data_IF_825558604527
#
_entry.id   IF_825558604527
#
_cell.length_a   1.000
_cell.length_b   1.000
_cell.length_c   1.000
_cell.angle_alpha   90.00
_cell.angle_beta   90.00
_cell.angle_gamma   90.00
#
_symmetry.space_group_name_H-M   'P 1'
#
loop_
_entity.id
_entity.type
_entity.pdbx_description
1 polymer ?
#
# COMPACT_ATOMS: atom_id res chain seq x y z
N UNK A 1 -15.52 -24.85 10.07
CA UNK A 1 -15.35 -23.69 8.59
C UNK A 1 -15.30 -24.91 7.60
N UNK A 2 -16.20 -24.56 6.17
CA UNK A 2 -16.94 -25.02 5.07
C UNK A 2 -15.80 -25.47 4.53
N UNK A 3 -15.59 -26.46 4.08
CA UNK A 3 -14.47 -27.19 2.83
C UNK A 3 -15.27 -27.13 1.79
N UNK A 4 -13.86 -26.61 0.63
CA UNK A 4 -14.38 -26.22 -0.71
C UNK A 4 -14.44 -28.08 -1.08
N UNK A 5 -15.37 -28.45 -2.16
CA UNK A 5 -15.46 -30.02 -2.42
C UNK A 5 -13.84 -30.05 -3.57
N UNK A 6 -13.29 -29.28 -3.67
CA UNK A 6 -11.91 -29.84 -4.95
C UNK A 6 -11.23 -28.67 -4.58
N UNK A 7 -10.01 -28.76 -4.78
CA UNK A 7 -8.81 -27.79 -4.47
C UNK A 7 -7.61 -28.41 -6.09
N UNK A 8 -7.08 -27.29 -6.23
CA UNK A 8 -5.94 -27.07 -7.18
C UNK A 8 -4.04 -26.51 -7.15
N UNK A 9 -3.51 -26.82 -7.07
CA UNK A 9 -2.55 -25.36 -6.91
C UNK A 9 -2.74 -23.95 -7.57
N UNK A 10 -2.10 -23.15 -7.13
CA UNK A 10 -1.99 -21.83 -7.20
C UNK A 10 -1.04 -21.37 -8.37
N UNK A 11 0.19 -22.05 -8.47
CA UNK A 11 1.05 -21.68 -8.98
C UNK A 11 1.93 -20.56 -8.48
N UNK A 12 1.40 -20.39 -7.24
CA UNK A 12 2.48 -19.65 -6.17
C UNK A 12 2.52 -20.61 -5.32
N UNK A 13 4.17 -20.42 -4.83
CA UNK A 13 4.87 -21.56 -3.90
C UNK A 13 4.12 -20.94 -2.77
N UNK A 14 3.93 -19.80 -2.10
CA UNK A 14 3.68 -19.23 -0.82
C UNK A 14 2.07 -19.40 -0.38
N UNK A 15 1.08 -19.19 -1.81
CA UNK A 15 -0.05 -19.93 -1.80
C UNK A 15 -0.55 -20.94 -1.45
N UNK A 16 0.40 -21.84 -1.95
CA UNK A 16 -0.13 -22.97 -2.01
C UNK A 16 -1.21 -23.97 -2.79
N UNK A 17 -2.00 -24.53 -2.03
CA UNK A 17 -3.32 -25.01 -2.47
C UNK A 17 -4.85 -23.87 -2.76
N UNK A 18 -5.54 -23.57 -3.41
CA UNK A 18 -6.63 -22.80 -3.87
C UNK A 18 -7.51 -23.70 -4.37
N UNK A 19 -8.82 -22.97 -4.16
CA UNK A 19 -10.18 -23.58 -4.45
C UNK A 19 -10.40 -23.63 -6.03
N UNK A 20 -10.64 -24.89 -6.65
CA UNK A 20 -10.60 -25.19 -7.83
C UNK A 20 -10.84 -24.06 -9.04
N UNK A 21 -11.99 -23.50 -8.15
CA UNK A 21 -12.40 -22.41 -9.00
C UNK A 21 -11.91 -21.01 -8.95
N UNK A 22 -10.95 -21.17 -7.98
CA UNK A 22 -10.53 -19.55 -7.99
C UNK A 22 -9.40 -19.44 -8.73
N UNK A 23 -8.60 -17.76 -8.98
CA UNK A 23 -7.47 -18.32 -9.58
C UNK A 23 -6.53 -17.50 -8.66
N UNK A 24 -4.94 -16.79 -8.98
CA UNK A 24 -4.19 -16.74 -8.83
C UNK A 24 -3.90 -15.25 -9.91
N UNK A 25 -4.29 -14.10 -9.25
CA UNK A 25 -3.98 -13.03 -10.40
C UNK A 25 -3.04 -12.24 -10.25
N UNK A 26 -2.17 -11.81 -10.81
CA UNK A 26 -1.20 -10.60 -10.95
C UNK A 26 -2.25 -9.27 -10.38
N UNK A 27 -2.01 -8.33 -8.78
CA UNK A 27 -2.41 -7.53 -8.72
C UNK A 27 -2.56 -6.24 -9.75
N UNK A 28 -1.60 -6.09 -10.91
CA UNK A 28 -1.59 -5.02 -11.75
C UNK A 28 -2.69 -5.13 -12.96
N UNK A 29 -3.42 -6.73 -12.40
CA UNK A 29 -4.46 -6.89 -13.74
C UNK A 29 -5.39 -6.91 -13.19
N UNK A 30 -5.48 -6.26 -11.72
CA UNK A 30 -6.90 -6.08 -11.19
C UNK A 30 -7.06 -5.20 -10.53
N UNK A 31 -6.32 -4.29 -10.17
CA UNK A 31 -5.92 -2.76 -9.39
C UNK A 31 -5.10 -1.68 -11.21
N UNK A 32 -5.71 -1.31 -11.59
CA UNK A 32 -5.50 -0.69 -12.37
C UNK A 32 -4.39 0.68 -12.24
N UNK A 33 -4.73 0.90 -11.13
CA UNK A 33 -3.64 2.49 -10.73
C UNK A 33 -3.00 1.62 -9.43
N UNK A 34 -1.51 1.77 -9.82
CA UNK A 34 -0.99 1.40 -8.62
C UNK A 34 0.29 2.40 -8.70
N UNK A 35 0.91 3.12 -7.81
CA UNK A 35 1.25 4.10 -7.30
C UNK A 35 2.24 4.61 -6.17
N UNK A 36 2.78 5.77 -6.10
CA UNK A 36 3.64 6.20 -5.35
C UNK A 36 3.59 7.56 -4.81
N UNK A 37 3.88 7.78 -4.32
CA UNK A 37 3.65 9.52 -3.60
C UNK A 37 5.32 10.45 -3.92
N UNK A 38 5.35 11.22 -3.45
CA UNK A 38 6.33 12.52 -3.50
C UNK A 38 6.70 13.14 -2.10
N UNK A 39 7.88 13.14 -1.51
CA UNK A 39 8.40 14.23 -0.54
C UNK A 39 8.68 15.36 -0.89
N UNK A 40 7.90 16.27 -0.16
CA UNK A 40 8.09 17.71 -0.46
C UNK A 40 9.71 17.80 0.19
N UNK A 41 10.47 19.07 0.05
CA UNK A 41 11.74 19.47 0.82
C UNK A 41 11.48 19.87 2.20
N UNK A 42 12.04 19.41 3.03
CA UNK A 42 12.02 19.53 4.23
C UNK A 42 12.54 20.65 4.82
N UNK A 43 13.58 21.82 4.14
CA UNK A 43 13.66 22.92 4.12
C UNK A 43 13.20 23.73 3.83
N UNK A 44 11.81 23.72 2.98
CA UNK A 44 10.85 24.50 3.01
C UNK A 44 9.76 24.21 4.05
N UNK A 45 9.83 24.97 4.85
CA UNK A 45 8.49 25.13 6.32
C UNK A 45 7.49 25.84 5.63
N UNK A 46 7.10 26.75 4.79
CA UNK A 46 6.10 26.53 3.59
C UNK A 46 5.26 25.64 2.96
N UNK A 47 5.93 24.57 3.01
CA UNK A 47 5.44 23.12 2.30
C UNK A 47 4.26 22.76 3.26
N UNK A 48 4.41 23.10 4.66
CA UNK A 48 4.07 22.43 5.83
C UNK A 48 2.85 22.47 6.63
N UNK A 49 1.78 22.77 7.20
CA UNK A 49 0.98 23.12 7.87
C UNK A 49 0.04 22.07 8.88
N UNK A 50 0.08 22.18 10.35
CA UNK A 50 -0.88 21.40 10.95
C UNK A 50 -2.31 21.55 10.43
N UNK A 51 -3.05 22.74 9.50
CA UNK A 51 -3.96 22.73 9.40
C UNK A 51 -4.38 22.37 7.62
N UNK A 52 -3.30 21.82 7.25
CA UNK A 52 -3.04 21.56 5.52
C UNK A 52 -3.75 19.75 5.03
N UNK A 53 -3.71 19.62 4.48
CA UNK A 53 -3.98 18.69 3.70
C UNK A 53 -3.20 17.27 4.06
N UNK A 54 -4.21 16.20 4.35
CA UNK A 54 -3.43 15.09 4.86
C UNK A 54 -2.13 14.77 3.54
N UNK A 55 -1.00 14.04 4.39
CA UNK A 55 0.47 13.29 3.97
C UNK A 55 0.89 12.32 4.66
N UNK A 56 0.43 11.12 4.33
CA UNK A 56 1.22 10.10 5.04
C UNK A 56 2.02 9.49 4.71
N UNK A 57 2.76 8.73 5.28
CA UNK A 57 4.35 8.59 5.32
C UNK A 57 4.04 7.42 6.24
N UNK A 58 5.05 6.23 5.72
CA UNK A 58 5.16 4.91 6.06
C UNK A 58 5.48 4.58 7.58
N UNK A 59 5.43 5.67 8.33
CA UNK A 59 5.15 5.97 9.92
C UNK A 59 4.03 5.87 10.34
N UNK A 60 2.81 6.15 10.15
CA UNK A 60 1.77 6.38 9.89
C UNK A 60 0.99 4.73 9.96
N UNK A 61 1.98 4.11 9.08
CA UNK A 61 1.22 2.47 8.59
C UNK A 61 1.00 1.57 10.28
N UNK A 62 -0.30 1.20 10.20
CA UNK A 62 -0.09 0.56 11.67
C UNK A 62 -0.43 -1.26 11.30
N UNK A 63 -0.97 -1.38 10.11
CA UNK A 63 -1.58 -2.86 9.98
C UNK A 63 -3.31 -2.55 10.20
N UNK A 64 -3.64 -1.25 9.69
CA UNK A 64 -4.98 -0.79 10.35
C UNK A 64 -5.86 0.05 9.30
N UNK A 65 -6.69 0.37 9.47
CA UNK A 65 -7.58 1.62 9.03
C UNK A 65 -6.69 3.13 9.43
N UNK A 66 -6.53 3.54 8.45
CA UNK A 66 -5.79 5.06 8.54
C UNK A 66 -6.80 5.98 8.02
N UNK A 67 -7.19 6.80 9.71
CA UNK A 67 -8.02 7.57 9.79
C UNK A 67 -7.45 9.23 9.66
N UNK A 68 -6.35 9.30 9.87
CA UNK A 68 -5.59 10.55 9.89
C UNK A 68 -4.34 10.51 9.82
N UNK A 69 -3.59 11.15 9.58
CA UNK A 69 -2.06 11.31 9.10
C UNK A 69 -0.73 12.15 10.22
N UNK A 70 -0.17 12.02 10.72
CA UNK A 70 0.89 12.68 11.52
C UNK A 70 1.64 13.81 10.94
N UNK A 71 1.44 13.69 9.46
CA UNK A 71 2.01 15.05 8.76
C UNK A 71 0.84 15.55 8.19
N UNK A 72 0.66 16.70 7.69
CA UNK A 72 0.20 17.34 6.69
C UNK A 72 0.83 18.31 5.90
N UNK A 73 0.60 18.64 4.54
CA UNK A 73 0.89 19.65 3.59
C UNK A 73 -0.08 20.90 3.00
N UNK A 74 1.03 22.02 2.46
CA UNK A 74 0.20 23.09 1.88
C UNK A 74 -0.35 23.12 0.89
N UNK A 75 -1.61 23.18 0.58
CA UNK A 75 -2.02 23.73 -1.19
C UNK A 75 -0.75 23.96 -1.65
N UNK A 76 0.27 24.81 -1.96
CA UNK A 76 1.26 25.39 -2.29
C UNK A 76 2.44 23.86 -2.42
N UNK A 77 2.26 23.58 -1.51
CA UNK A 77 3.79 22.15 -1.78
C UNK A 77 2.79 20.56 -2.39
N UNK A 78 1.30 21.02 -2.89
CA UNK A 78 0.76 19.67 -3.71
C UNK A 78 1.26 20.64 -5.60
N UNK A 79 0.72 22.04 -5.40
CA UNK A 79 1.08 22.32 -6.90
C UNK A 79 2.53 22.39 -7.45
N UNK A 80 3.37 22.77 -6.33
CA UNK A 80 4.88 22.83 -6.66
C UNK A 80 5.22 21.57 -6.58
N UNK A 81 5.55 20.56 -6.16
CA UNK A 81 5.49 19.21 -6.01
C UNK A 81 4.82 18.41 -7.03
N UNK A 82 3.36 18.54 -7.53
CA UNK A 82 2.75 18.05 -8.20
C UNK A 82 2.47 16.51 -7.57
N UNK A 83 1.54 17.10 -6.33
CA UNK A 83 1.21 15.78 -5.67
C UNK A 83 -0.05 15.20 -6.04
N UNK A 84 0.10 13.54 -5.65
CA UNK A 84 -1.21 13.27 -6.19
C UNK A 84 -1.89 12.75 -4.78
N UNK A 85 -3.09 12.71 -5.10
CA UNK A 85 -4.06 12.37 -3.95
C UNK A 85 -5.05 11.03 -4.30
N UNK A 86 -4.83 10.14 -3.26
CA UNK A 86 -5.30 8.77 -3.42
C UNK A 86 -6.43 8.37 -2.26
N UNK A 87 -7.80 8.53 -2.77
CA UNK A 87 -9.04 8.13 -2.51
C UNK A 87 -9.06 7.15 -1.22
N UNK A 88 -10.19 7.49 -0.35
CA UNK A 88 -10.83 6.04 0.40
C UNK A 88 -10.49 5.15 -0.32
N UNK A 89 -10.33 3.84 0.83
CA UNK A 89 -10.43 2.39 0.27
C UNK A 89 -9.12 2.03 -0.26
N UNK A 90 -8.19 2.22 -0.71
CA UNK A 90 -6.85 2.52 -1.24
C UNK A 90 -6.17 1.61 -0.22
N UNK A 91 -5.04 0.89 -0.42
CA UNK A 91 -4.40 0.14 0.52
C UNK A 91 -2.95 0.74 0.25
N UNK A 92 -2.38 1.10 1.57
CA UNK A 92 -0.95 1.54 0.97
C UNK A 92 -0.12 0.39 2.12
N UNK A 93 1.34 0.43 1.01
CA UNK A 93 2.23 -0.84 1.74
C UNK A 93 3.64 0.28 1.93
N UNK A 94 4.18 -0.02 3.17
CA UNK A 94 5.67 0.60 2.99
C UNK A 94 6.82 -0.23 1.84
N UNK A 95 7.33 0.25 1.28
CA UNK A 95 8.36 -0.82 0.63
C UNK A 95 9.98 -0.67 1.01
N UNK A 96 10.17 0.07 2.13
CA UNK A 96 11.36 0.45 2.26
C UNK A 96 11.26 1.10 3.93
N UNK A 97 12.86 0.76 4.57
CA UNK A 97 12.97 1.06 5.90
C UNK A 97 12.43 0.32 6.99
N UNK A 98 12.60 0.71 8.13
CA UNK A 98 12.26 0.20 9.70
C UNK A 98 11.02 -0.39 9.32
N UNK A 99 10.06 0.16 8.62
CA UNK A 99 8.46 0.00 8.49
C UNK A 99 7.96 -0.37 7.67
N UNK A 100 8.81 -1.40 6.38
CA UNK A 100 9.08 -2.05 5.68
C UNK A 100 7.98 -3.50 5.62
N UNK A 101 6.84 -3.79 4.68
CA UNK A 101 6.04 -4.84 4.98
C UNK A 101 4.93 -4.23 5.82
N UNK A 102 4.79 -3.09 6.78
CA UNK A 102 3.13 -2.67 7.31
C UNK A 102 2.46 -2.13 5.90
N UNK A 103 1.57 -2.32 6.39
CA UNK A 103 0.22 -2.54 5.35
C UNK A 103 -1.35 -1.15 6.26
N UNK A 104 -1.46 -0.26 5.32
CA UNK A 104 -2.91 0.01 5.77
C UNK A 104 -3.91 0.56 4.92
N UNK A 105 -4.76 0.44 5.28
CA UNK A 105 -6.32 1.06 4.25
C UNK A 105 -6.73 1.95 4.70
N UNK A 106 -7.05 3.08 3.48
CA UNK A 106 -7.58 4.59 3.68
C UNK A 106 -8.61 4.90 4.16
N UNK A 107 -9.20 5.30 5.49
CA UNK A 107 -10.59 5.74 5.21
C UNK A 107 -10.81 7.04 5.41
N UNK A 108 -9.19 8.19 4.74
CA UNK A 108 -9.20 9.24 4.28
C UNK A 108 -8.69 9.33 2.94
N UNK A 109 -8.89 10.77 2.26
CA UNK A 109 -8.13 11.05 1.15
C UNK A 109 -7.16 11.77 1.53
N UNK A 110 -5.75 10.97 1.17
CA UNK A 110 -4.08 11.83 1.10
C UNK A 110 -3.28 11.59 0.10
N UNK A 111 -2.18 12.47 0.16
CA UNK A 111 -1.18 12.64 -0.38
C UNK A 111 -0.19 11.70 0.61
N UNK A 112 0.78 11.37 -0.39
CA UNK A 112 1.72 10.33 0.35
C UNK A 112 3.59 10.02 -0.20
N UNK A 113 4.08 9.95 0.84
CA UNK A 113 5.50 9.85 0.37
C UNK A 113 5.95 8.85 -0.62
N UNK A 114 7.38 9.16 -1.56
CA UNK A 114 7.88 8.10 -1.85
C UNK A 114 8.08 6.64 -1.36
N UNK A 115 8.54 6.24 -0.11
CA UNK A 115 8.62 5.19 0.52
C UNK A 115 6.80 4.20 0.66
N UNK A 116 5.64 4.85 0.40
CA UNK A 116 4.55 4.05 0.24
C UNK A 116 4.15 3.77 -1.15
N UNK A 117 4.22 2.61 -1.39
CA UNK A 117 2.83 1.91 -2.86
C UNK A 117 1.33 1.67 -2.00
N UNK A 118 0.95 2.49 -2.79
CA UNK A 118 -0.56 2.56 -3.00
C UNK A 118 -1.35 1.91 -4.04
N UNK A 119 -2.27 0.91 -3.62
CA UNK A 119 -3.14 0.28 -4.48
C UNK A 119 -4.45 1.00 -4.59
N UNK A 120 -4.87 1.62 -5.38
CA UNK A 120 -6.28 2.57 -5.43
C UNK A 120 -7.22 1.21 -5.85
N UNK A 121 -8.38 1.36 -5.00
CA UNK A 121 -9.25 0.61 -5.02
C UNK A 121 -10.49 0.19 -6.63
N UNK A 122 -10.52 -1.22 -7.07
CA UNK A 122 -11.04 -1.73 -8.11
C UNK A 122 -12.25 -1.79 -7.93
N UNK A 123 -13.38 -1.96 -8.82
CA UNK A 123 -14.94 -2.21 -8.91
C UNK A 123 -14.31 -4.00 -9.13
N UNK A 124 -13.11 -4.45 -8.92
CA UNK A 124 -13.07 -6.32 -9.63
C UNK A 124 -12.70 -6.83 -8.22
N UNK A 125 -12.54 -6.14 -7.18
CA UNK A 125 -12.00 -6.90 -6.01
C UNK A 125 -12.10 -5.82 -4.66
N UNK A 126 -12.77 -6.54 -3.85
CA UNK A 126 -12.97 -5.75 -1.97
C UNK A 126 -11.68 -5.21 -1.65
N UNK A 127 -11.55 -3.74 -1.06
CA UNK A 127 -10.37 -3.27 -0.91
C UNK A 127 -9.95 -3.72 0.58
N UNK A 128 -10.94 -4.23 1.17
CA UNK A 128 -10.75 -5.41 2.57
C UNK A 128 -9.51 -6.50 1.93
N UNK A 129 -10.02 -7.12 0.69
CA UNK A 129 -9.21 -8.22 0.20
C UNK A 129 -7.87 -8.30 0.33
N UNK A 130 -8.12 -7.04 -0.65
CA UNK A 130 -6.34 -6.77 -1.27
C UNK A 130 -5.80 -6.36 0.36
N UNK A 131 -6.11 -5.84 1.20
CA UNK A 131 -5.37 -5.14 2.50
C UNK A 131 -4.76 -6.65 3.20
N UNK A 132 -5.88 -7.61 3.48
CA UNK A 132 -5.86 -8.46 4.37
C UNK A 132 -4.72 -9.49 3.58
N UNK A 133 -4.76 -9.71 2.36
CA UNK A 133 -3.91 -10.28 1.26
C UNK A 133 -2.36 -10.18 1.69
N UNK A 134 -2.19 -8.98 1.89
CA UNK A 134 -1.35 -7.96 1.80
C UNK A 134 -0.51 -8.44 3.68
N UNK A 135 -1.45 -8.44 4.50
CA UNK A 135 -1.30 -8.55 5.79
C UNK A 135 -0.42 -10.03 6.04
N UNK A 136 -0.81 -10.66 4.68
CA UNK A 136 -0.93 -12.46 4.96
C UNK A 136 0.33 -12.56 4.34
N UNK A 137 0.64 -12.10 3.16
CA UNK A 137 1.53 -12.10 2.68
C UNK A 137 3.10 -11.14 3.01
N UNK A 138 2.88 -10.66 3.81
CA UNK A 138 4.30 -9.72 4.35
C UNK A 138 5.60 -10.51 4.83
N UNK A 139 5.51 -11.54 5.19
CA UNK A 139 6.40 -12.64 5.68
C UNK A 139 7.31 -12.61 4.29
N UNK A 140 6.29 -13.22 3.23
CA UNK A 140 7.06 -13.53 1.97
C UNK A 140 7.50 -12.73 1.03
N UNK A 141 6.89 -11.09 1.26
CA UNK A 141 7.45 -9.85 0.82
C UNK A 141 8.70 -10.04 1.40
N UNK A 142 8.56 -10.01 2.57
CA UNK A 142 10.01 -9.14 3.48
C UNK A 142 11.46 -10.54 2.54
N UNK A 143 10.74 -11.64 2.86
CA UNK A 143 11.86 -12.93 2.06
C UNK A 143 12.58 -12.38 0.85
N UNK A 144 11.27 -11.49 -0.37
CA UNK A 144 11.73 -11.85 -1.40
C UNK A 144 12.70 -10.46 -1.96
N UNK A 145 12.01 -9.61 -0.76
CA UNK A 145 12.83 -8.38 -0.47
C UNK A 145 14.72 -8.48 0.21
N UNK A 146 14.90 -9.17 0.44
CA UNK A 146 16.06 -9.70 0.71
C UNK A 146 17.30 -10.44 -0.40
N UNK A 147 16.31 -10.84 -1.39
CA UNK A 147 16.95 -11.84 -2.52
C UNK A 147 17.12 -10.84 -3.99
N UNK A 148 16.98 -9.82 -4.00
CA UNK A 148 17.31 -8.64 -4.88
C UNK A 148 18.82 -7.86 -4.54
N UNK A 149 19.64 -8.21 -3.69
CA UNK A 149 20.87 -7.38 -3.87
C UNK A 149 20.67 -6.13 -3.10
N UNK A 150 19.20 -5.36 -2.64
CA UNK A 150 19.84 -4.46 -2.09
C UNK A 150 18.25 -4.89 -0.93
N UNK A 151 19.01 -5.07 0.37
CA UNK A 151 18.26 -4.88 1.36
C UNK A 151 17.05 -4.25 1.66
N UNK A 152 16.16 -4.51 2.00
CA UNK A 152 15.24 -3.30 2.71
C UNK A 152 14.73 -2.98 1.43
N UNK A 153 14.13 -3.44 0.20
CA UNK A 153 13.47 -3.06 -0.84
C UNK A 153 12.39 -4.23 -1.56
N UNK A 154 11.42 -3.33 -1.34
CA UNK A 154 10.01 -4.57 -2.00
C UNK A 154 9.55 -3.99 -3.18
N UNK A 155 9.77 -4.80 -4.45
CA UNK A 155 9.84 -4.27 -5.42
C UNK A 155 8.12 -4.92 -5.98
#
# INVERSE_FOLDING_TARGET
MKKYDAYKDSGVKWIGEIPNHWEAIKISRVHPIIGSGTTPLSSREDYYSEKGLNWLQTGDLNNGLITETSKKITPKAVDECKMKFYPIHSVVIAMYGATIGKVGLLDIETATNQACCIIVPSKRICPKYTFYSFIIAKEELLLSSFGGGQPNKIG
#
